data_IF_072560815350
#
_entry.id   IF_072560815350
#
_cell.length_a   1.000
_cell.length_b   1.000
_cell.length_c   1.000
_cell.angle_alpha   90.00
_cell.angle_beta   90.00
_cell.angle_gamma   90.00
#
_symmetry.space_group_name_H-M   'P 1'
#
loop_
_entity.id
_entity.type
_entity.pdbx_description
1 polymer ?
#
# COMPACT_ATOMS: atom_id res chain seq x y z
N UNK A 1 13.73 -27.60 -35.67
CA UNK A 1 15.25 -28.07 -35.88
C UNK A 1 16.37 -27.09 -36.32
N UNK A 2 17.15 -26.67 -36.35
CA UNK A 2 17.96 -27.31 -36.04
C UNK A 2 18.99 -26.75 -34.50
N UNK A 3 19.31 -27.05 -33.52
CA UNK A 3 20.45 -27.99 -32.98
C UNK A 3 21.96 -27.81 -33.19
N UNK A 4 22.15 -27.83 -31.79
CA UNK A 4 23.96 -27.82 -31.45
C UNK A 4 24.50 -26.55 -31.62
N UNK A 5 25.50 -26.17 -30.41
CA UNK A 5 26.67 -27.00 -30.12
C UNK A 5 27.18 -26.43 -28.27
N UNK A 6 27.12 -27.89 -27.48
CA UNK A 6 27.59 -28.15 -26.34
C UNK A 6 29.12 -27.42 -26.48
N UNK A 7 30.07 -27.03 -25.37
CA UNK A 7 31.52 -27.30 -25.19
C UNK A 7 31.98 -27.14 -23.60
N UNK A 8 32.25 -27.83 -23.23
CA UNK A 8 33.01 -28.36 -22.21
C UNK A 8 34.47 -27.67 -21.86
N UNK A 9 34.32 -27.79 -20.35
CA UNK A 9 35.53 -27.24 -19.21
C UNK A 9 37.07 -27.92 -20.08
N UNK A 10 37.97 -27.30 -19.55
CA UNK A 10 39.16 -28.29 -19.26
C UNK A 10 39.83 -28.48 -17.34
N UNK A 11 39.68 -29.15 -17.62
CA UNK A 11 40.28 -29.76 -16.05
C UNK A 11 42.33 -29.41 -16.47
N UNK A 12 42.89 -28.99 -15.09
CA UNK A 12 43.82 -28.83 -15.39
C UNK A 12 44.70 -29.20 -13.90
N UNK A 13 44.89 -30.60 -13.99
CA UNK A 13 46.31 -30.89 -13.31
C UNK A 13 47.14 -30.35 -12.76
N UNK A 14 47.70 -30.61 -11.76
CA UNK A 14 48.88 -29.55 -11.50
C UNK A 14 49.86 -30.69 -10.64
N UNK A 15 51.13 -31.47 -11.24
CA UNK A 15 51.27 -31.93 -10.87
C UNK A 15 52.89 -31.91 -9.83
N UNK A 16 53.13 -32.64 -8.59
CA UNK A 16 53.93 -32.29 -7.80
C UNK A 16 55.59 -32.60 -8.43
N UNK A 17 56.34 -31.88 -8.26
CA UNK A 17 57.72 -32.34 -8.38
C UNK A 17 58.72 -31.60 -6.79
N UNK A 18 59.26 -32.76 -6.02
CA UNK A 18 59.58 -32.44 -5.23
C UNK A 18 61.15 -32.40 -5.25
N UNK A 19 62.11 -31.31 -4.82
CA UNK A 19 62.77 -30.85 -4.34
C UNK A 19 63.81 -30.46 -3.34
N UNK A 20 64.24 -31.01 -2.93
CA UNK A 20 64.86 -30.65 -0.89
C UNK A 20 65.96 -30.17 -1.39
N UNK A 21 66.25 -28.63 -0.12
CA UNK A 21 67.41 -28.40 0.10
C UNK A 21 67.12 -27.98 1.59
N UNK A 22 68.41 -27.88 2.14
CA UNK A 22 67.90 -28.20 4.01
C UNK A 22 68.46 -26.74 4.65
N UNK A 23 68.01 -26.63 5.44
CA UNK A 23 68.40 -25.60 6.40
C UNK A 23 67.93 -24.22 6.21
N UNK A 24 66.71 -23.64 6.57
CA UNK A 24 66.71 -22.22 7.04
C UNK A 24 65.59 -22.18 7.92
N UNK A 25 65.28 -21.67 9.03
CA UNK A 25 64.38 -21.33 10.06
C UNK A 25 63.48 -20.42 9.69
N UNK A 26 62.09 -21.08 9.10
CA UNK A 26 60.86 -20.15 9.08
C UNK A 26 60.37 -20.43 10.26
N UNK A 27 60.38 -18.69 10.93
CA UNK A 27 59.53 -18.15 11.84
C UNK A 27 58.10 -18.34 11.50
N UNK A 28 57.40 -19.47 11.28
CA UNK A 28 56.48 -18.98 11.15
C UNK A 28 55.01 -17.61 11.08
N UNK A 29 55.52 -16.72 11.20
CA UNK A 29 54.38 -15.44 11.57
C UNK A 29 52.57 -15.81 10.68
N UNK A 30 52.26 -16.43 11.15
CA UNK A 30 50.35 -16.77 10.73
C UNK A 30 50.08 -15.17 10.71
N UNK A 31 49.73 -14.94 9.33
CA UNK A 31 49.16 -13.63 9.15
C UNK A 31 47.89 -14.16 8.57
N UNK A 32 46.81 -14.14 9.64
CA UNK A 32 45.59 -14.48 9.00
C UNK A 32 45.06 -13.42 8.77
N UNK A 33 45.28 -13.19 7.38
CA UNK A 33 44.13 -12.24 6.54
C UNK A 33 42.83 -12.48 6.70
N UNK A 34 42.34 -12.45 7.75
CA UNK A 34 40.89 -12.20 7.83
C UNK A 34 40.20 -11.65 6.47
N UNK A 35 39.67 -12.22 5.55
CA UNK A 35 38.47 -11.28 4.48
C UNK A 35 37.38 -11.16 6.09
N UNK A 36 36.98 -9.78 6.60
CA UNK A 36 36.02 -9.65 6.68
C UNK A 36 35.23 -9.34 5.74
N UNK A 37 34.42 -10.20 5.51
CA UNK A 37 33.31 -9.68 4.57
C UNK A 37 32.84 -8.06 5.34
N UNK A 38 32.84 -6.87 4.29
CA UNK A 38 32.25 -5.78 4.88
C UNK A 38 30.85 -5.74 4.19
N UNK A 39 29.98 -6.86 5.29
CA UNK A 39 28.56 -6.72 4.75
C UNK A 39 28.61 -5.24 4.85
N UNK A 40 27.43 -4.75 4.28
CA UNK A 40 26.76 -2.88 4.30
C UNK A 40 26.28 -3.26 6.11
N UNK A 41 27.34 -2.05 6.50
CA UNK A 41 26.79 -2.17 8.31
C UNK A 41 26.15 -0.54 8.29
N UNK A 42 24.61 -1.35 8.70
CA UNK A 42 23.71 -0.32 9.08
C UNK A 42 24.14 0.67 10.43
N UNK A 43 24.37 1.51 10.22
CA UNK A 43 24.22 2.17 11.91
C UNK A 43 23.08 2.79 12.87
N UNK A 44 22.43 3.49 11.72
CA UNK A 44 21.24 4.27 12.29
C UNK A 44 19.70 3.99 11.27
N UNK A 45 18.66 3.41 12.30
CA UNK A 45 17.47 3.51 11.48
C UNK A 45 16.99 4.58 12.05
N UNK A 46 16.06 5.26 10.50
CA UNK A 46 15.18 6.67 11.24
C UNK A 46 14.04 6.32 10.81
N UNK A 47 13.15 6.40 11.81
CA UNK A 47 11.47 6.01 11.23
C UNK A 47 10.64 7.09 11.47
N UNK A 48 9.84 7.13 10.12
CA UNK A 48 9.13 8.07 9.61
C UNK A 48 8.08 7.96 10.61
N UNK A 49 7.58 9.21 10.98
CA UNK A 49 5.85 9.32 11.52
C UNK A 49 5.40 10.74 10.87
N UNK A 50 3.57 9.87 10.91
CA UNK A 50 3.44 8.81 10.94
C UNK A 50 3.61 7.55 10.03
N UNK A 51 3.59 6.51 10.17
CA UNK A 51 3.38 5.15 9.02
C UNK A 51 2.36 4.17 9.80
N UNK A 52 2.53 3.12 8.75
CA UNK A 52 1.25 1.96 9.05
C UNK A 52 0.37 2.20 8.79
N UNK A 53 -0.71 1.68 9.84
CA UNK A 53 -2.10 1.47 9.74
C UNK A 53 -2.62 2.75 9.82
N UNK A 54 -3.83 3.43 8.83
CA UNK A 54 -4.72 4.43 9.23
C UNK A 54 -5.99 3.89 9.42
N UNK A 55 -6.49 4.90 10.45
CA UNK A 55 -8.42 4.93 10.47
C UNK A 55 -8.91 3.57 9.60
N UNK A 56 -8.75 4.43 8.21
CA UNK A 56 -9.79 3.88 7.25
C UNK A 56 -9.68 2.36 6.93
N UNK A 57 -8.45 1.91 7.04
CA UNK A 57 -7.55 0.41 7.06
C UNK A 57 -8.27 -0.51 8.10
N UNK A 58 -7.59 -0.04 9.41
CA UNK A 58 -8.10 -0.64 10.71
C UNK A 58 -9.42 -1.20 10.95
N UNK A 59 -10.43 0.08 10.42
CA UNK A 59 -11.87 -0.28 10.58
C UNK A 59 -12.11 -1.11 9.58
N UNK A 60 -11.74 -1.09 8.33
CA UNK A 60 -11.76 -2.19 7.61
C UNK A 60 -11.47 -3.65 8.11
N UNK A 61 -10.33 -3.89 8.49
CA UNK A 61 -9.86 -5.30 9.10
C UNK A 61 -10.95 -5.60 10.04
N UNK A 62 -11.17 -4.37 11.33
CA UNK A 62 -12.15 -5.15 12.19
C UNK A 62 -13.65 -5.27 11.81
N UNK A 63 -14.00 -4.42 10.61
CA UNK A 63 -15.63 -5.35 10.00
C UNK A 63 -15.34 -6.81 9.79
N UNK A 64 -14.26 -7.24 8.99
CA UNK A 64 -14.42 -8.54 8.36
C UNK A 64 -13.94 -9.65 9.53
N UNK A 65 -13.33 -9.24 10.54
CA UNK A 65 -12.87 -10.05 11.86
C UNK A 65 -14.27 -9.86 12.61
N UNK A 66 -14.63 -8.84 12.93
CA UNK A 66 -16.61 -8.82 13.72
C UNK A 66 -16.88 -9.81 13.41
N UNK A 67 -17.08 -9.70 11.59
CA UNK A 67 -18.30 -10.58 10.79
C UNK A 67 -18.02 -11.76 10.63
N UNK A 68 -16.56 -12.52 10.99
CA UNK A 68 -16.33 -13.57 11.51
C UNK A 68 -16.36 -14.38 12.57
N UNK A 69 -16.23 -13.38 13.63
CA UNK A 69 -16.94 -13.81 15.27
C UNK A 69 -18.25 -13.78 15.60
N UNK A 70 -19.18 -12.97 14.56
CA UNK A 70 -20.74 -12.68 15.05
C UNK A 70 -21.34 -14.14 14.27
N UNK A 71 -20.80 -14.37 12.43
CA UNK A 71 -21.63 -14.89 11.73
C UNK A 71 -21.09 -16.49 11.33
N UNK A 72 -19.82 -16.57 11.87
CA UNK A 72 -18.72 -17.60 11.72
C UNK A 72 -17.92 -17.16 10.18
N UNK A 73 -16.79 -18.25 10.16
CA UNK A 73 -16.61 -18.58 8.21
C UNK A 73 -17.36 -19.41 7.98
N UNK A 74 -17.57 -19.51 6.73
CA UNK A 74 -16.77 -18.43 5.71
C UNK A 74 -17.49 -16.81 5.47
N UNK A 75 -17.05 -16.06 5.94
CA UNK A 75 -17.32 -14.95 5.00
C UNK A 75 -16.77 -14.04 4.25
N UNK A 76 -17.71 -13.71 2.84
CA UNK A 76 -16.93 -13.51 1.54
C UNK A 76 -16.78 -11.71 1.48
N UNK A 77 -15.56 -11.26 1.04
CA UNK A 77 -14.98 -10.01 1.02
C UNK A 77 -14.87 -10.03 -0.62
N UNK A 78 -15.19 -8.80 -1.02
CA UNK A 78 -15.38 -8.30 -2.52
C UNK A 78 -14.15 -7.45 -2.56
N UNK A 79 -13.13 -8.02 -3.42
CA UNK A 79 -11.87 -7.89 -3.70
C UNK A 79 -10.61 -7.62 -2.59
N UNK A 80 -9.68 -7.65 -2.36
CA UNK A 80 -8.78 -7.26 -1.00
C UNK A 80 -9.22 -6.13 -0.44
N UNK A 81 -9.62 -6.36 1.30
CA UNK A 81 -9.80 -5.81 2.04
C UNK A 81 -9.29 -4.44 2.15
N UNK A 82 -7.80 -4.23 2.22
CA UNK A 82 -7.28 -3.63 1.77
C UNK A 82 -5.73 -3.72 1.05
N UNK A 83 -5.20 -3.54 0.34
CA UNK A 83 -3.67 -3.40 -0.60
C UNK A 83 -2.89 -4.30 0.31
N UNK A 84 -3.03 -5.38 1.02
CA UNK A 84 -1.65 -5.97 1.89
C UNK A 84 -1.81 -7.40 1.87
N UNK A 85 -0.24 -7.95 1.18
CA UNK A 85 -0.77 -9.54 1.49
C UNK A 85 -0.52 -10.15 2.64
N UNK A 86 -0.12 -9.90 3.74
CA UNK A 86 -0.04 -10.26 4.52
C UNK A 86 -1.52 -10.45 5.76
N UNK A 87 -1.95 -9.03 5.30
CA UNK A 87 -3.43 -8.71 5.86
C UNK A 87 -4.24 -10.17 5.10
N UNK A 88 -4.37 -10.13 3.69
CA UNK A 88 -5.47 -10.70 3.26
C UNK A 88 -5.10 -11.90 3.55
N UNK A 89 -3.77 -12.50 3.65
CA UNK A 89 -3.62 -13.76 4.06
C UNK A 89 -3.76 -14.28 5.68
N UNK A 90 -3.82 -13.59 6.32
CA UNK A 90 -4.43 -13.17 7.84
C UNK A 90 -5.59 -13.79 7.80
N UNK A 91 -6.31 -13.03 7.61
CA UNK A 91 -7.71 -12.72 7.01
C UNK A 91 -8.91 -14.06 6.32
N UNK A 92 -8.03 -14.61 5.39
CA UNK A 92 -7.94 -16.48 4.51
C UNK A 92 -7.75 -17.24 6.02
N UNK A 93 -6.82 -16.94 6.70
CA UNK A 93 -6.39 -17.94 8.02
C UNK A 93 -7.28 -18.01 8.99
N UNK A 94 -8.03 -16.93 8.70
CA UNK A 94 -9.37 -16.87 9.71
C UNK A 94 -11.09 -17.17 9.12
N UNK A 95 -10.82 -17.63 8.35
CA UNK A 95 -12.05 -17.29 7.13
C UNK A 95 -12.58 -17.01 6.10
N UNK A 96 -11.98 -15.72 6.05
CA UNK A 96 -12.61 -14.98 5.11
C UNK A 96 -11.87 -15.22 3.56
N UNK A 97 -13.29 -15.41 2.65
CA UNK A 97 -13.00 -15.89 1.44
C UNK A 97 -12.97 -14.28 0.38
N UNK A 98 -11.86 -13.96 -0.02
CA UNK A 98 -11.99 -13.18 -1.26
C UNK A 98 -12.67 -13.31 -2.41
N UNK A 99 -13.27 -12.35 -3.28
CA UNK A 99 -13.90 -12.56 -4.31
C UNK A 99 -14.08 -11.71 -5.27
N UNK A 100 -13.86 -11.90 -6.49
CA UNK A 100 -14.02 -10.88 -7.74
C UNK A 100 -14.90 -10.87 -8.02
N UNK A 101 -15.96 -11.78 -8.63
CA UNK A 101 -17.22 -11.70 -8.96
C UNK A 101 -18.16 -12.27 -7.81
N UNK A 102 -19.76 -11.76 -7.71
CA UNK A 102 -20.59 -11.79 -6.92
C UNK A 102 -21.08 -13.10 -7.12
N UNK A 103 -21.23 -13.36 -8.42
CA UNK A 103 -21.73 -15.13 -8.61
C UNK A 103 -21.01 -16.19 -7.69
N UNK A 104 -19.69 -15.81 -7.35
CA UNK A 104 -19.15 -16.67 -6.31
C UNK A 104 -19.48 -16.97 -5.25
N UNK A 105 -20.57 -15.92 -4.50
CA UNK A 105 -21.02 -15.94 -3.19
C UNK A 105 -22.43 -16.49 -3.18
N UNK A 106 -22.58 -17.37 -2.28
CA UNK A 106 -23.69 -18.50 -2.12
C UNK A 106 -25.40 -17.20 -1.68
N UNK A 107 -26.21 -18.24 -2.24
CA UNK A 107 -27.42 -16.96 -1.46
C UNK A 107 -27.56 -17.08 0.08
N UNK A 108 -27.90 -15.86 0.22
CA UNK A 108 -27.97 -15.45 2.08
C UNK A 108 -26.86 -15.28 2.89
N UNK A 109 -25.86 -15.43 2.10
CA UNK A 109 -24.13 -15.18 2.91
C UNK A 109 -23.68 -14.20 3.46
N UNK A 110 -22.93 -13.61 4.30
CA UNK A 110 -22.63 -12.63 4.51
C UNK A 110 -21.57 -12.09 3.39
N UNK A 111 -21.21 -10.63 3.24
CA UNK A 111 -20.94 -9.66 2.11
C UNK A 111 -20.04 -8.83 2.65
N UNK A 112 -18.96 -8.37 2.71
CA UNK A 112 -18.19 -7.20 3.34
C UNK A 112 -17.83 -6.57 1.48
N UNK A 113 -17.70 -5.14 1.51
CA UNK A 113 -17.15 -4.71 0.03
C UNK A 113 -15.89 -3.98 1.07
N UNK A 114 -14.90 -4.02 0.18
CA UNK A 114 -13.22 -3.32 0.39
C UNK A 114 -13.41 -2.32 0.83
N UNK A 115 -12.26 -1.86 1.56
CA UNK A 115 -11.90 0.01 1.78
C UNK A 115 -12.55 0.75 0.90
N UNK A 116 -12.04 -0.42 -0.78
CA UNK A 116 -11.73 0.87 -2.01
C UNK A 116 -13.46 1.52 -1.80
N UNK A 117 -14.14 1.01 -1.61
CA UNK A 117 -15.48 1.29 -2.22
C UNK A 117 -16.20 0.51 -3.34
N UNK A 118 -17.10 0.04 -3.77
CA UNK A 118 -17.72 -0.49 -5.02
C UNK A 118 -18.60 0.58 -6.24
N UNK A 119 -18.41 0.19 -7.32
CA UNK A 119 -19.49 0.93 -8.06
C UNK A 119 -21.26 0.20 -7.99
N UNK A 120 -21.84 1.24 -8.09
CA UNK A 120 -23.51 1.40 -7.64
C UNK A 120 -24.33 -0.02 -8.04
N UNK A 121 -23.57 -0.27 -9.43
CA UNK A 121 -24.05 -1.47 -9.58
C UNK A 121 -24.08 -2.47 -9.01
N UNK A 122 -22.87 -3.33 -8.51
CA UNK A 122 -21.96 -3.66 -7.79
C UNK A 122 -23.20 -3.83 -6.50
N UNK A 123 -23.18 -3.32 -5.67
CA UNK A 123 -24.15 -2.70 -4.96
C UNK A 123 -25.38 -3.17 -4.66
N UNK A 124 -26.40 -2.74 -5.83
CA UNK A 124 -27.37 -3.21 -6.14
C UNK A 124 -27.64 -4.54 -6.54
N UNK A 125 -26.85 -5.28 -6.96
CA UNK A 125 -26.67 -6.69 -7.79
C UNK A 125 -26.71 -7.44 -6.50
N UNK A 126 -25.45 -7.05 -5.41
CA UNK A 126 -25.33 -7.90 -3.51
C UNK A 126 -27.16 -7.81 -3.49
N UNK A 127 -26.99 -6.72 -3.35
CA UNK A 127 -28.86 -6.29 -2.39
C UNK A 127 -29.63 -7.65 -3.18
N UNK A 128 -29.98 -7.12 -4.58
CA UNK A 128 -31.16 -7.88 -5.04
C UNK A 128 -30.53 -9.64 -5.11
N UNK A 129 -29.45 -9.76 -5.00
CA UNK A 129 -28.97 -11.56 -4.80
C UNK A 129 -29.32 -11.08 -2.81
N UNK A 130 -29.97 -11.06 -2.15
CA UNK A 130 -30.44 -11.43 -0.69
C UNK A 130 -28.92 -11.31 0.06
N UNK A 131 -27.96 -10.79 0.06
CA UNK A 131 -26.55 -10.98 0.76
C UNK A 131 -26.93 -10.08 1.54
N UNK A 132 -26.42 -10.53 2.91
CA UNK A 132 -26.18 -10.16 4.13
C UNK A 132 -24.94 -8.59 4.28
N UNK A 133 -24.86 -7.98 3.77
CA UNK A 133 -23.90 -6.85 3.13
C UNK A 133 -23.54 -6.04 4.34
N UNK A 134 -22.29 -5.88 4.56
CA UNK A 134 -21.62 -4.91 5.59
C UNK A 134 -20.50 -4.08 4.41
N UNK A 135 -21.01 -2.69 4.66
CA UNK A 135 -19.58 -1.89 3.94
C UNK A 135 -18.54 -1.58 4.62
N UNK A 136 -17.34 -2.39 4.67
CA UNK A 136 -16.14 -1.55 4.81
C UNK A 136 -15.18 -0.31 3.89
N UNK A 137 -15.99 0.30 2.89
CA UNK A 137 -15.65 1.32 2.46
C UNK A 137 -15.27 2.47 2.77
N UNK A 138 -13.74 2.82 3.31
CA UNK A 138 -13.24 3.77 3.96
C UNK A 138 -14.46 5.14 3.88
N UNK A 139 -14.20 5.97 4.74
CA UNK A 139 -15.55 6.65 5.38
C UNK A 139 -15.18 7.90 4.14
N UNK A 140 -14.04 8.50 3.92
CA UNK A 140 -13.03 9.52 3.10
C UNK A 140 -13.39 8.98 1.40
N UNK A 141 -13.28 7.55 1.58
CA UNK A 141 -13.77 7.54 -0.15
C UNK A 141 -15.66 7.48 -0.19
N UNK A 142 -16.10 7.37 1.01
CA UNK A 142 -17.69 7.34 1.01
C UNK A 142 -17.59 8.90 0.80
N UNK A 143 -17.27 9.66 0.86
CA UNK A 143 -17.41 11.27 1.26
C UNK A 143 -17.12 11.69 -0.36
N UNK A 144 -16.39 10.79 -1.49
CA UNK A 144 -16.02 11.23 -2.62
C UNK A 144 -17.28 11.06 -3.54
N UNK A 145 -17.84 9.31 -2.75
CA UNK A 145 -18.81 9.12 -3.43
C UNK A 145 -19.90 9.61 -3.87
N UNK A 146 -20.24 10.18 -2.45
CA UNK A 146 -21.61 11.19 -2.30
C UNK A 146 -21.53 12.42 -2.81
N UNK A 147 -20.59 12.80 -2.71
CA UNK A 147 -19.73 14.23 -3.49
C UNK A 147 -20.48 13.91 -5.07
N UNK A 148 -19.70 13.09 -5.86
CA UNK A 148 -20.27 12.84 -7.02
C UNK A 148 -21.55 12.22 -7.39
N UNK A 149 -22.33 11.54 -6.54
CA UNK A 149 -23.65 11.71 -6.60
C UNK A 149 -24.70 12.76 -6.36
N UNK A 150 -23.70 13.55 -5.56
CA UNK A 150 -25.12 15.43 -5.58
C UNK A 150 -24.68 15.92 -6.26
N UNK A 151 -24.00 16.11 -6.94
CA UNK A 151 -23.16 17.24 -8.18
C UNK A 151 -23.72 16.90 -9.45
N UNK A 152 -23.46 15.11 -10.04
CA UNK A 152 -24.45 14.82 -10.75
C UNK A 152 -25.98 15.07 -10.97
N UNK A 153 -26.65 15.20 -10.05
CA UNK A 153 -28.27 15.25 -10.06
C UNK A 153 -28.26 17.34 -10.18
N UNK A 154 -27.08 17.32 -9.65
CA UNK A 154 -26.94 18.94 -10.14
C UNK A 154 -26.70 19.16 -12.04
N UNK A 155 -26.17 18.36 -12.69
CA UNK A 155 -26.31 18.41 -13.95
C UNK A 155 -24.18 18.67 -13.66
N UNK A 156 -23.59 18.46 -12.86
CA UNK A 156 -22.55 18.45 -13.54
C UNK A 156 -21.74 16.93 -14.03
N UNK A 157 -20.73 16.81 -14.91
CA UNK A 157 -19.74 16.14 -14.93
C UNK A 157 -18.16 15.93 -14.46
N UNK A 158 -17.79 15.13 -14.60
CA UNK A 158 -16.52 14.87 -13.86
C UNK A 158 -15.16 14.57 -14.59
N UNK A 159 -13.90 15.46 -14.11
CA UNK A 159 -13.08 15.07 -14.16
C UNK A 159 -12.53 13.90 -13.03
N UNK A 160 -11.94 12.41 -13.11
CA UNK A 160 -11.11 11.89 -11.91
C UNK A 160 -10.28 11.88 -12.09
N UNK A 161 -8.96 12.47 -11.68
CA UNK A 161 -7.73 12.14 -10.93
C UNK A 161 -7.41 10.66 -10.37
N UNK A 162 -7.17 9.98 -10.82
CA UNK A 162 -7.12 8.61 -10.51
C UNK A 162 -6.15 7.54 -11.30
N UNK A 163 -5.91 6.17 -11.18
CA UNK A 163 -5.07 5.65 -11.99
C UNK A 163 -5.87 4.49 -12.42
N UNK A 164 -6.01 4.23 -13.44
CA UNK A 164 -6.69 3.34 -14.02
C UNK A 164 -6.61 1.89 -13.63
N UNK A 165 -7.84 1.24 -13.40
CA UNK A 165 -7.99 -0.44 -12.88
C UNK A 165 -7.94 -0.05 -11.60
N UNK A 166 -7.52 0.90 -11.11
CA UNK A 166 -7.43 0.82 -9.21
C UNK A 166 -8.92 0.65 -9.13
N UNK A 167 -9.07 0.11 -7.57
CA UNK A 167 -10.48 -0.44 -7.64
C UNK A 167 -11.11 0.59 -6.54
N UNK A 168 -10.76 1.75 -6.37
CA UNK A 168 -11.50 3.15 -5.86
C UNK A 168 -11.57 3.82 -6.71
N UNK A 169 -10.65 3.97 -8.36
CA UNK A 169 -11.64 4.79 -9.18
C UNK A 169 -12.67 4.44 -10.10
N UNK A 170 -12.23 2.34 -9.91
CA UNK A 170 -13.51 1.73 -10.80
C UNK A 170 -14.43 2.17 -9.94
N UNK A 171 -14.98 2.23 -8.30
CA UNK A 171 -16.01 2.13 -7.42
C UNK A 171 -16.51 3.77 -7.43
N UNK A 172 -15.21 4.72 -7.92
CA UNK A 172 -15.91 5.91 -8.00
C UNK A 172 -16.29 6.46 -9.40
N UNK A 173 -15.91 5.86 -10.06
CA UNK A 173 -16.26 6.17 -12.09
C UNK A 173 -17.64 5.58 -11.84
N UNK A 174 -18.02 3.96 -11.51
CA UNK A 174 -19.44 3.46 -11.37
C UNK A 174 -20.34 4.04 -10.16
N UNK A 175 -20.30 5.42 -9.61
CA UNK A 175 -21.37 5.88 -9.42
C UNK A 175 -22.16 6.05 -10.13
N UNK A 176 -21.69 6.39 -11.26
CA UNK A 176 -22.46 7.30 -12.66
C UNK A 176 -22.48 6.10 -13.77
N UNK A 177 -23.71 6.30 -15.01
CA UNK A 177 -24.11 5.71 -15.90
C UNK A 177 -22.60 6.04 -17.27
N UNK A 178 -22.33 7.85 -16.79
CA UNK A 178 -21.45 8.78 -17.70
C UNK A 178 -21.25 9.65 -17.49
N UNK A 179 -20.31 10.49 -18.12
CA UNK A 179 -19.50 11.61 -17.87
C UNK A 179 -19.23 11.95 -16.44
N UNK A 180 -18.25 10.86 -16.28
CA UNK A 180 -17.05 11.48 -15.49
C UNK A 180 -15.62 10.88 -16.66
N UNK A 181 -14.63 11.45 -16.64
CA UNK A 181 -13.53 11.37 -17.31
C UNK A 181 -12.24 10.65 -16.65
N UNK A 182 -11.49 10.04 -16.69
CA UNK A 182 -10.43 9.08 -16.05
C UNK A 182 -9.33 10.18 -16.72
N UNK A 183 -8.58 10.65 -15.87
CA UNK A 183 -7.28 11.79 -15.76
C UNK A 183 -6.32 11.11 -15.32
N UNK A 184 -5.07 10.01 -15.72
CA UNK A 184 -3.81 9.81 -14.71
C UNK A 184 -2.60 10.96 -14.64
N UNK A 185 -2.31 11.42 -15.95
CA UNK A 185 -1.24 12.75 -15.57
C UNK A 185 -2.08 14.11 -16.63
N UNK A 186 -0.96 14.75 -16.64
CA UNK A 186 -1.14 16.34 -17.21
C UNK A 186 -1.47 15.96 -18.61
N UNK A 187 -1.09 15.17 -19.62
CA UNK A 187 -1.07 15.07 -20.98
C UNK A 187 -2.97 14.54 -21.22
N UNK A 188 -3.66 13.75 -20.12
CA UNK A 188 -4.67 13.47 -20.35
C UNK A 188 -5.94 14.49 -20.36
N UNK A 189 -5.62 15.54 -19.97
CA UNK A 189 -6.45 16.34 -19.21
C UNK A 189 -6.61 17.17 -21.14
N UNK A 190 -6.08 17.04 -22.06
CA UNK A 190 -6.51 17.01 -23.70
C UNK A 190 -7.77 16.68 -24.05
N UNK A 191 -7.85 15.09 -23.57
CA UNK A 191 -8.89 14.30 -23.79
C UNK A 191 -10.18 14.20 -23.26
N UNK A 192 -10.20 15.73 -22.15
CA UNK A 192 -11.21 15.85 -21.88
C UNK A 192 -12.41 16.21 -22.65
N UNK A 193 -13.67 16.33 -22.89
CA UNK A 193 -14.72 16.57 -23.90
C UNK A 193 -15.88 16.31 -22.84
N UNK A 194 -16.15 17.41 -22.09
CA UNK A 194 -17.74 17.76 -21.40
C UNK A 194 -18.72 17.85 -22.23
N UNK A 195 -19.84 17.55 -22.12
CA UNK A 195 -21.10 17.71 -22.64
C UNK A 195 -21.53 19.17 -22.72
N UNK A 196 -21.57 19.22 -21.05
CA UNK A 196 -22.09 21.01 -20.66
C UNK A 196 -21.45 21.73 -20.05
N UNK A 197 -21.39 22.68 -19.42
CA UNK A 197 -20.65 23.83 -18.74
C UNK A 197 -20.79 23.63 -17.29
N UNK A 198 -21.13 22.61 -17.04
CA UNK A 198 -20.80 22.39 -15.40
C UNK A 198 -19.51 21.18 -15.44
N UNK A 199 -19.12 21.51 -15.12
CA UNK A 199 -17.41 20.06 -15.02
C UNK A 199 -16.86 20.45 -13.49
N UNK A 200 -16.87 19.12 -12.47
CA UNK A 200 -16.20 18.96 -11.31
C UNK A 200 -15.56 18.49 -11.39
N UNK A 201 -13.91 18.21 -10.53
CA UNK A 201 -12.94 17.88 -10.06
C UNK A 201 -13.14 16.74 -8.93
N UNK A 202 -13.30 15.38 -9.10
CA UNK A 202 -12.51 14.55 -7.76
C UNK A 202 -11.23 13.40 -8.14
N UNK A 203 -10.98 12.98 -6.85
CA UNK A 203 -9.73 12.46 -7.20
C UNK A 203 -9.45 11.20 -5.94
N UNK A 204 -8.38 10.12 -6.32
CA UNK A 204 -8.87 9.28 -5.80
C UNK A 204 -7.78 9.63 -4.70
N UNK A 205 -7.94 9.03 -3.56
CA UNK A 205 -7.59 9.77 -2.24
C UNK A 205 -5.73 8.89 -2.02
N UNK A 206 -5.78 8.02 -2.50
CA UNK A 206 -4.04 7.95 -2.13
C UNK A 206 -3.05 8.30 -3.79
N UNK A 207 -3.27 9.46 -4.40
CA UNK A 207 -2.25 9.90 -4.92
C UNK A 207 -1.39 10.52 -4.77
N UNK A 208 -0.23 10.83 -5.77
CA UNK A 208 1.01 11.85 -5.18
C UNK A 208 -0.04 13.30 -4.96
N UNK A 209 0.26 13.97 -3.81
CA UNK A 209 0.13 15.33 -3.40
C UNK A 209 0.62 16.61 -4.46
N UNK A 210 1.76 16.38 -4.98
CA UNK A 210 2.35 16.88 -6.06
C UNK A 210 1.79 16.87 -7.52
N UNK A 211 1.59 15.62 -7.82
CA UNK A 211 0.93 15.05 -9.19
C UNK A 211 -0.15 15.50 -9.41
N UNK A 212 -1.44 14.90 -8.36
CA UNK A 212 -2.63 15.37 -8.38
C UNK A 212 -2.76 17.23 -8.55
N UNK A 213 -1.92 17.79 -7.68
CA UNK A 213 -2.12 19.30 -8.13
C UNK A 213 -1.58 20.23 -9.27
N UNK A 214 -0.70 19.10 -9.79
CA UNK A 214 -0.18 19.55 -11.44
C UNK A 214 -1.18 19.26 -12.34
N UNK A 215 -1.94 18.43 -12.29
CA UNK A 215 -3.14 17.71 -12.78
C UNK A 215 -3.62 18.46 -12.72
N UNK A 216 -4.55 19.29 -11.75
CA UNK A 216 -5.34 19.83 -11.41
C UNK A 216 -5.29 21.75 -11.79
N UNK A 217 -4.01 21.79 -11.67
CA UNK A 217 -3.69 22.89 -12.39
C UNK A 217 -4.15 22.96 -14.02
N UNK A 218 -3.45 22.06 -14.60
CA UNK A 218 -3.79 22.10 -16.13
C UNK A 218 -5.28 21.91 -16.30
N UNK A 219 -6.21 21.02 -15.60
CA UNK A 219 -7.99 21.30 -15.30
C UNK A 219 -8.34 22.81 -15.80
N UNK A 220 -7.57 23.04 -14.55
CA UNK A 220 -7.80 24.47 -14.22
C UNK A 220 -7.83 25.95 -15.72
N UNK A 221 -6.75 25.68 -15.92
CA UNK A 221 -6.19 26.30 -16.81
C UNK A 221 -7.23 26.09 -18.67
N UNK A 222 -7.45 24.87 -18.42
CA UNK A 222 -8.29 24.47 -19.53
C UNK A 222 -9.66 24.83 -19.00
N UNK A 223 -10.40 24.08 -18.38
CA UNK A 223 -12.17 24.61 -17.90
C UNK A 223 -11.65 25.27 -16.37
N UNK A 224 -11.76 27.09 -16.66
CA UNK A 224 -11.51 27.68 -15.93
C UNK A 224 -13.13 28.13 -14.38
N UNK A 225 -13.80 27.33 -15.32
CA UNK A 225 -14.82 27.40 -14.55
C UNK A 225 -14.96 25.97 -13.76
N UNK A 226 -14.40 25.16 -13.41
CA UNK A 226 -13.95 23.66 -12.70
C UNK A 226 -14.63 24.00 -11.44
N UNK A 227 -15.21 23.31 -11.35
CA UNK A 227 -15.50 23.21 -10.05
C UNK A 227 -14.67 22.28 -9.00
N UNK A 228 -13.76 22.73 -8.15
CA UNK A 228 -12.88 22.18 -7.20
C UNK A 228 -13.28 21.29 -6.20
N UNK A 229 -13.18 20.28 -5.47
CA UNK A 229 -13.23 19.91 -4.23
C UNK A 229 -14.02 20.69 -3.21
N UNK A 230 -14.92 21.24 -2.39
CA UNK A 230 -14.48 21.71 -1.04
C UNK A 230 -13.59 21.43 -0.04
N UNK A 231 -13.11 20.29 -0.18
CA UNK A 231 -12.13 19.73 1.20
C UNK A 231 -11.19 18.75 -0.10
N UNK A 232 -9.91 18.73 -0.07
CA UNK A 232 -8.72 17.92 -0.38
C UNK A 232 -9.88 16.45 -0.26
N UNK A 233 -9.83 15.82 -1.64
CA UNK A 233 -9.68 14.14 -1.86
C UNK A 233 -8.94 13.62 -1.29
N UNK A 234 -7.62 14.03 -1.50
CA UNK A 234 -6.29 13.29 -0.81
C UNK A 234 -6.85 12.90 0.54
N UNK A 235 -6.68 11.90 1.12
CA UNK A 235 -7.09 11.45 2.45
C UNK A 235 -6.05 11.85 3.30
N UNK A 236 -5.92 12.22 5.01
CA UNK A 236 -4.84 12.65 5.71
C UNK A 236 -3.64 11.67 5.79
N UNK A 237 -4.40 10.32 5.55
CA UNK A 237 -3.33 9.37 5.99
C UNK A 237 -2.21 9.47 4.44
N UNK A 238 -2.16 9.57 3.52
CA UNK A 238 -1.99 9.89 2.61
C UNK A 238 -0.66 10.77 2.87
N UNK A 239 -1.44 12.00 2.64
CA UNK A 239 -0.63 13.61 2.64
C UNK A 239 0.21 13.58 3.97
N UNK A 240 0.18 13.36 5.33
CA UNK A 240 1.01 12.42 6.27
C UNK A 240 2.27 11.77 6.31
N UNK A 241 1.75 11.03 5.73
CA UNK A 241 2.93 10.10 4.85
C UNK A 241 3.97 10.76 4.20
N UNK A 242 3.16 11.14 2.89
CA UNK A 242 4.15 12.07 2.02
C UNK A 242 5.41 12.56 2.75
N UNK A 243 4.20 14.01 3.87
CA UNK A 243 4.96 14.91 4.39
C UNK A 243 6.44 13.90 5.42
N UNK A 244 5.88 13.46 5.65
CA UNK A 244 6.77 12.65 6.65
C UNK A 244 8.18 11.90 5.24
N UNK A 245 7.75 11.22 4.93
CA UNK A 245 8.87 10.84 3.58
C UNK A 245 9.34 12.26 3.62
N UNK A 246 8.87 13.62 3.02
CA UNK A 246 9.99 15.13 2.29
C UNK A 246 10.61 15.45 3.39
N UNK A 247 10.44 14.78 4.77
CA UNK A 247 11.41 15.21 5.95
C UNK A 247 11.95 14.25 6.16
N UNK A 248 12.27 12.77 6.22
CA UNK A 248 12.68 11.63 6.50
C UNK A 248 13.86 11.76 5.12
N UNK A 249 13.37 11.50 4.11
CA UNK A 249 14.16 11.31 2.82
C UNK A 249 15.92 12.22 2.64
N UNK A 250 15.96 13.43 2.92
CA UNK A 250 17.43 14.12 2.50
C UNK A 250 18.25 13.79 3.71
N UNK A 251 17.30 13.04 5.27
CA UNK A 251 18.00 13.03 6.29
C UNK A 251 19.21 11.34 6.14
N UNK A 252 18.70 10.54 5.31
CA UNK A 252 18.85 9.27 5.01
C UNK A 252 19.85 9.04 3.65
N UNK A 253 20.48 7.62 3.46
CA UNK A 253 21.22 7.79 2.46
C UNK A 253 20.37 6.38 1.48
N UNK A 254 19.43 5.84 2.17
CA UNK A 254 18.32 4.94 1.66
C UNK A 254 16.83 4.72 2.67
N UNK A 255 15.72 4.45 1.55
CA UNK A 255 14.59 5.15 2.67
C UNK A 255 14.15 3.51 1.79
N UNK A 256 13.37 2.82 3.06
CA UNK A 256 12.97 1.51 3.04
C UNK A 256 11.55 1.86 3.45
N UNK A 257 10.62 0.67 2.30
CA UNK A 257 8.86 1.20 2.15
C UNK A 257 8.23 -0.10 2.61
N UNK A 258 7.99 0.20 3.72
CA UNK A 258 6.72 -1.33 3.95
C UNK A 258 5.85 -1.59 3.70
N UNK A 259 5.27 -2.39 2.58
CA UNK A 259 4.08 -1.70 1.87
C UNK A 259 3.88 -2.89 0.86
N UNK A 260 2.55 -3.04 -0.10
CA UNK A 260 2.91 -3.70 -1.02
C UNK A 260 2.90 -3.18 -2.27
N UNK A 261 3.24 -3.91 -3.68
CA UNK A 261 2.91 -3.39 -4.45
C UNK A 261 2.11 -2.93 -5.24
N UNK A 262 1.25 -3.76 -4.96
CA UNK A 262 -0.66 -3.55 -5.07
C UNK A 262 -1.13 -2.08 -4.34
N UNK A 263 -0.07 -1.49 -3.24
CA UNK A 263 -0.83 -0.39 -2.76
C UNK A 263 -0.38 0.81 -3.36
N UNK A 264 -1.16 1.51 -4.07
CA UNK A 264 -1.18 3.05 -4.36
C UNK A 264 -0.37 3.76 -3.71
N UNK A 265 -0.69 4.14 -2.27
CA UNK A 265 0.10 4.90 -1.15
C UNK A 265 1.50 3.99 -1.19
N UNK A 266 1.70 3.25 -0.59
CA UNK A 266 3.16 2.17 -0.66
C UNK A 266 3.98 3.26 -1.97
N UNK A 267 3.42 2.60 -2.98
CA UNK A 267 4.17 3.45 -4.72
C UNK A 267 4.44 4.71 -4.40
N UNK A 268 3.27 5.68 -3.85
CA UNK A 268 3.73 7.24 -4.23
C UNK A 268 4.90 7.49 -2.84
N UNK A 269 5.30 6.97 -1.77
CA UNK A 269 6.07 6.79 -0.83
C UNK A 269 7.97 6.83 -1.35
N UNK A 270 8.11 5.84 -2.18
CA UNK A 270 8.62 5.37 -2.83
C UNK A 270 8.94 6.29 -3.67
N UNK A 271 8.45 6.40 -4.34
CA UNK A 271 8.31 7.93 -5.79
C UNK A 271 8.60 8.59 -5.40
N UNK A 272 8.52 8.95 -4.33
CA UNK A 272 8.93 10.59 -3.46
C UNK A 272 10.11 10.71 -2.89
N UNK A 273 10.71 9.80 -2.35
CA UNK A 273 11.84 9.33 -1.99
C UNK A 273 13.22 9.76 -3.01
N UNK A 274 12.65 8.75 -3.95
CA UNK A 274 13.42 8.34 -5.52
C UNK A 274 13.46 10.20 -6.15
N UNK A 275 12.29 10.90 -6.16
CA UNK A 275 12.00 12.24 -6.25
C UNK A 275 13.07 13.45 -6.21
N UNK A 276 13.04 12.70 -4.89
CA UNK A 276 14.12 13.79 -3.41
C UNK A 276 15.63 13.42 -3.76
N UNK A 277 15.88 12.19 -4.47
CA UNK A 277 17.47 12.32 -4.81
C UNK A 277 17.57 10.98 -3.70
N UNK A 278 17.17 10.30 -2.82
CA UNK A 278 17.56 9.09 -1.77
C UNK A 278 16.74 7.76 -2.59
N UNK A 279 17.56 7.16 -2.74
CA UNK A 279 17.40 5.96 -3.27
C UNK A 279 16.37 4.74 -2.16
N UNK A 280 15.23 4.51 -2.90
CA UNK A 280 14.32 3.77 -2.05
C UNK A 280 13.55 2.58 -2.39
N UNK A 281 13.56 1.33 -1.57
CA UNK A 281 12.90 0.28 -2.34
C UNK A 281 11.48 0.23 -0.88
N UNK A 282 11.39 -0.77 -1.91
CA UNK A 282 9.70 -1.09 -1.08
C UNK A 282 10.00 -2.61 -0.99
N UNK A 283 9.25 -3.19 0.53
CA UNK A 283 9.53 -4.73 0.94
C UNK A 283 8.26 -4.85 1.58
N UNK A 284 7.72 -5.97 1.15
CA UNK A 284 6.47 -6.42 2.08
C UNK A 284 6.73 -7.46 3.40
N UNK A 285 8.29 -7.89 3.56
CA UNK A 285 8.21 -7.65 4.89
C UNK A 285 10.04 -8.06 4.77
N UNK A 286 10.65 -8.87 6.35
CA UNK A 286 11.94 -8.34 6.50
C UNK A 286 12.61 -9.19 5.23
N UNK A 287 12.28 -10.27 5.00
CA UNK A 287 12.86 -11.44 3.63
C UNK A 287 13.38 -10.53 2.43
N UNK A 288 12.49 -9.54 2.19
CA UNK A 288 12.74 -9.01 1.32
C UNK A 288 14.06 -8.12 1.05
N UNK A 289 14.33 -7.92 2.32
CA UNK A 289 15.98 -6.79 2.36
C UNK A 289 17.02 -7.10 2.08
N UNK A 290 17.75 -6.54 1.19
CA UNK A 290 19.06 -7.38 0.19
C UNK A 290 20.19 -6.76 1.06
N UNK A 291 21.10 -7.20 1.74
CA UNK A 291 21.80 -6.39 2.18
C UNK A 291 22.70 -5.58 1.86
N UNK A 292 23.01 -5.71 0.12
CA UNK A 292 23.80 -4.68 -1.09
C UNK A 292 23.23 -3.83 -0.98
N UNK A 293 22.04 -3.17 -1.12
CA UNK A 293 21.11 -1.85 -0.65
C UNK A 293 21.69 -1.07 -0.05
N UNK A 294 22.36 -1.37 1.54
CA UNK A 294 23.09 -1.08 2.58
C UNK A 294 24.58 -0.58 2.10
N UNK A 295 25.37 -0.84 1.25
CA UNK A 295 26.90 -0.83 1.23
C UNK A 295 27.14 0.29 1.21
N UNK A 296 28.06 0.86 2.26
CA UNK A 296 28.32 2.23 2.07
C UNK A 296 27.44 3.20 2.50
N UNK A 297 25.90 2.94 3.09
CA UNK A 297 24.91 3.57 3.43
C UNK A 297 24.27 3.04 4.85
N UNK A 298 25.25 3.88 5.59
CA UNK A 298 24.79 3.64 7.36
C UNK A 298 24.12 4.02 7.73
N UNK A 299 22.79 5.15 6.77
CA UNK A 299 21.48 5.52 7.77
C UNK A 299 20.64 4.99 6.82
N UNK A 300 19.69 4.09 7.51
CA UNK A 300 18.43 3.82 6.73
C UNK A 300 17.03 4.35 6.98
N UNK A 301 16.66 5.44 6.45
CA UNK A 301 15.34 5.48 6.39
C UNK A 301 14.01 4.32 6.58
N UNK A 302 12.94 4.23 7.17
CA UNK A 302 12.22 3.12 7.01
C UNK A 302 10.59 4.09 7.18
N UNK A 303 9.76 3.71 6.76
CA UNK A 303 8.16 3.84 7.15
C UNK A 303 7.03 3.15 6.45
N UNK A 304 6.11 2.99 5.94
CA UNK A 304 5.20 2.32 5.95
C UNK A 304 3.96 2.51 5.70
N UNK A 305 3.88 2.08 4.52
CA UNK A 305 2.51 2.29 3.83
C UNK A 305 1.21 2.29 4.59
N UNK A 306 -0.34 2.84 4.29
CA UNK A 306 -1.07 2.83 4.99
C UNK A 306 -2.31 1.72 6.03
N UNK A 307 -1.80 0.65 4.64
CA UNK A 307 -1.76 -0.66 4.81
C UNK A 307 -0.97 -1.63 5.59
N UNK A 308 0.47 -1.45 5.75
CA UNK A 308 1.17 -2.48 6.11
C UNK A 308 0.82 -2.17 7.98
N UNK A 309 0.95 -3.62 8.15
CA UNK A 309 0.38 -3.58 10.05
C UNK A 309 1.88 -3.06 10.37
N UNK A 310 1.77 -2.82 11.42
CA UNK A 310 3.41 -2.62 12.50
C UNK A 310 4.15 -3.85 13.01
N UNK A 311 3.23 -4.94 12.49
CA UNK A 311 4.31 -6.03 13.12
C UNK A 311 5.35 -6.26 11.80
N UNK A 312 4.94 -6.06 10.43
CA UNK A 312 5.80 -6.65 9.37
C UNK A 312 7.17 -4.61 9.57
N UNK A 313 6.69 -3.57 10.41
CA UNK A 313 7.50 -2.30 10.36
C UNK A 313 8.54 -3.57 11.21
N UNK A 314 7.91 -3.63 12.35
CA UNK A 314 9.11 -4.34 13.75
C UNK A 314 9.70 -5.43 13.38
N UNK A 315 9.22 -6.45 12.14
CA UNK A 315 10.27 -7.09 11.41
C UNK A 315 11.10 -7.01 11.08
N UNK A 316 11.10 -5.84 9.73
CA UNK A 316 12.26 -5.08 9.50
C UNK A 316 12.71 -4.33 10.51
N UNK A 317 12.92 -3.58 11.27
CA UNK A 317 13.37 -3.32 12.43
C UNK A 317 14.21 -4.36 12.86
N UNK A 318 13.87 -5.07 13.19
CA UNK A 318 14.88 -6.59 13.63
C UNK A 318 15.97 -6.92 12.60
N UNK A 319 15.49 -7.21 11.56
CA UNK A 319 16.26 -7.27 10.11
C UNK A 319 17.47 -6.18 10.14
N UNK A 320 17.47 -4.81 10.53
CA UNK A 320 17.95 -3.78 10.70
C UNK A 320 19.11 -4.20 11.66
N UNK A 321 18.66 -4.89 12.77
CA UNK A 321 19.74 -4.58 13.96
C UNK A 321 20.70 -5.75 13.30
N UNK A 322 20.14 -6.71 13.05
CA UNK A 322 20.75 -8.17 12.66
C UNK A 322 22.10 -7.73 11.11
N UNK A 323 21.54 -6.49 10.81
CA UNK A 323 22.72 -5.73 9.92
C UNK A 323 23.60 -5.12 9.62
N UNK A 324 23.39 -4.71 11.57
CA UNK A 324 24.29 -3.38 12.17
C UNK A 324 23.80 -2.49 12.81
N UNK A 325 22.54 -2.36 12.79
CA UNK A 325 21.70 -1.44 12.99
C UNK A 325 22.24 -1.28 14.65
N UNK A 326 22.45 -0.19 15.49
CA UNK A 326 22.74 -0.19 16.80
C UNK A 326 22.38 1.13 16.99
N UNK A 327 21.48 2.04 16.45
CA UNK A 327 20.45 3.28 16.50
C UNK A 327 19.47 3.37 16.30
N UNK A 328 18.24 3.47 16.87
CA UNK A 328 16.97 3.39 16.18
C UNK A 328 16.54 4.98 16.95
N UNK A 329 15.66 5.67 16.06
CA UNK A 329 15.30 6.93 16.07
C UNK A 329 14.00 7.02 15.47
N UNK A 330 12.96 7.80 16.71
CA UNK A 330 11.75 7.82 15.68
C UNK A 330 11.72 9.67 15.55
N UNK A 331 11.35 9.82 14.17
CA UNK A 331 11.06 11.41 13.38
C UNK A 331 10.00 11.80 14.74
N UNK A 332 10.23 13.34 15.12
CA UNK A 332 8.68 13.80 15.29
C UNK A 332 8.00 13.85 13.82
N UNK A 333 6.54 13.80 14.26
CA UNK A 333 5.69 13.53 13.08
C UNK A 333 4.12 14.27 13.93
N UNK A 334 3.35 14.18 13.03
CA UNK A 334 1.64 15.04 13.77
C UNK A 334 1.27 13.36 13.61
N UNK A 335 0.45 13.44 15.24
CA UNK A 335 -0.53 12.47 15.55
C UNK A 335 -1.68 12.49 15.14
N UNK A 336 -1.91 11.06 14.83
CA UNK A 336 -3.40 10.63 14.39
C UNK A 336 -4.62 9.77 15.40
N UNK A 337 -5.15 10.73 15.36
CA UNK A 337 -6.18 10.74 16.46
C UNK A 337 -7.75 10.31 15.81
N UNK A 338 -7.95 9.95 14.79
CA UNK A 338 -8.80 9.88 14.06
C UNK A 338 -9.32 8.79 14.02
N UNK A 339 -10.71 8.36 14.15
CA UNK A 339 -11.57 7.18 14.02
C UNK A 339 -12.46 6.86 13.78
N UNK A 340 -12.71 5.96 12.51
CA UNK A 340 -14.16 5.97 12.45
C UNK A 340 -15.08 4.86 12.95
N UNK A 341 -16.46 5.26 12.90
CA UNK A 341 -17.35 4.09 13.70
C UNK A 341 -17.58 2.66 12.93
N UNK A 342 -18.09 1.49 13.16
CA UNK A 342 -18.41 0.60 12.70
C UNK A 342 -19.45 0.65 12.35
N UNK A 343 -19.98 -0.15 11.22
CA UNK A 343 -21.36 0.01 10.87
C UNK A 343 -22.14 -0.65 11.67
N UNK A 344 -23.72 -0.36 11.31
CA UNK A 344 -24.32 -1.04 12.43
C UNK A 344 -24.59 -2.58 12.27
N UNK A 345 -24.67 -2.76 13.48
CA UNK A 345 -24.44 -5.07 13.55
C UNK A 345 -23.50 -5.02 13.78
N UNK A 346 -22.54 -4.42 13.50
CA UNK A 346 -21.23 -4.81 14.19
C UNK A 346 -20.47 -4.25 15.62
N UNK A 347 -20.91 -3.35 15.51
CA UNK A 347 -20.53 -1.83 17.35
C UNK A 347 -20.93 -3.02 18.42
N UNK A 348 -20.94 -2.55 19.21
CA UNK A 348 -20.28 -3.48 20.82
C UNK A 348 -21.14 -3.64 21.40
N UNK A 349 -22.34 -2.74 20.85
CA UNK A 349 -23.89 -2.89 22.31
C UNK A 349 -24.72 -3.96 21.15
N UNK A 350 -24.08 -4.42 19.71
CA UNK A 350 -25.18 -5.91 19.17
C UNK A 350 -24.31 -7.01 19.60
N UNK A 351 -23.15 -6.76 19.95
CA UNK A 351 -22.33 -8.21 20.73
C UNK A 351 -23.14 -8.69 21.80
N UNK A 352 -23.82 -8.05 22.54
CA UNK A 352 -24.28 -8.13 23.67
C UNK A 352 -25.45 -8.77 23.95
N UNK A 353 -26.53 -8.87 22.64
CA UNK A 353 -27.57 -8.93 21.99
C UNK A 353 -27.93 -10.51 21.90
N UNK A 354 -26.96 -11.22 21.51
CA UNK A 354 -26.71 -12.44 21.36
C UNK A 354 -26.02 -13.65 22.20
N UNK A 355 -25.96 -13.10 23.65
CA UNK A 355 -26.01 -13.60 24.61
C UNK A 355 -27.47 -14.95 24.53
N UNK A 356 -27.81 -16.15 25.09
CA UNK A 356 -29.24 -16.77 24.86
C UNK A 356 -29.80 -16.41 26.09
N UNK A 357 -31.02 -16.59 26.51
CA UNK A 357 -31.38 -16.41 28.21
C UNK A 357 -30.58 -17.32 28.80
N UNK A 358 -29.90 -17.08 29.96
CA UNK A 358 -29.82 -17.90 31.01
C UNK A 358 -30.86 -18.81 31.57
N UNK A 359 -30.90 -20.02 30.98
CA UNK A 359 -31.92 -20.56 32.01
C UNK A 359 -31.88 -21.24 33.36
#
# INVERSE_FOLDING_TARGET
MPAWCARSAPTGCCSTSTTRWPGGRCSSKSSSSGCSEVAGKVDEVLLAEPRGFCAGVDRAIEIVERALRRFGAPIYVRHEIVHNTYVVADLRAKGAIFIEDLAEVPPGATLVFSAHGVAKAVRLEAEQRGFQIFDATCPLVTKVHVEVAKLAREGYEFVMIGHKGHPEVEGTMGQLSAGIYLVEDVADVAGVQPRGDKLAVVTQTTLSVDDAAAILAEVKRRFPNVREPKQQDICYATQNRQDAVKLIAPQVDVLIVVGSPTSSNSNRLRELAQRLGTDAYMVEGAADLQPAWFEGRPRVGLTAGASAPDILVQQVVERLRELGAVSIRHMKGVAESIHFPLPRGLGDRSMAETSPPRS
#
